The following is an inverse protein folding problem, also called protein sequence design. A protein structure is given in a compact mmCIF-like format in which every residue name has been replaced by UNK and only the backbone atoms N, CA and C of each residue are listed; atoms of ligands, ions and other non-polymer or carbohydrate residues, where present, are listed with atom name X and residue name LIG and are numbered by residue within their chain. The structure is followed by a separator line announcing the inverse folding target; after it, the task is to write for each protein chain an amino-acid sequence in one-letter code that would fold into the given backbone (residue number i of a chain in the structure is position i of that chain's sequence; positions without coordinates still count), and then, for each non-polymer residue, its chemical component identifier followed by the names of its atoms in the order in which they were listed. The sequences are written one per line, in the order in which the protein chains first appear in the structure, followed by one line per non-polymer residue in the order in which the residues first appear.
data_IF_213378064670
#
_entry.id   IF_213378064670
#
_cell.length_a   1.000
_cell.length_b   1.000
_cell.length_c   1.000
_cell.angle_alpha   90.00
_cell.angle_beta   90.00
_cell.angle_gamma   90.00
#
_symmetry.space_group_name_H-M   'P 1'
#
loop_
_entity.id
_entity.type
_entity.pdbx_description
1 polymer ?
#
# COMPACT_ATOMS: atom_id res chain seq x y z
N UNK A 1 0.54 -9.59 -19.01
CA UNK A 1 1.91 -10.68 -19.80
C UNK A 1 2.94 -11.10 -17.80
N UNK A 2 3.19 -11.98 -17.79
CA UNK A 2 4.31 -12.56 -17.08
C UNK A 2 5.31 -12.56 -16.91
N UNK A 3 6.28 -12.04 -15.85
CA UNK A 3 7.78 -12.68 -15.99
C UNK A 3 8.28 -14.02 -15.94
N UNK A 4 8.97 -14.44 -17.19
CA UNK A 4 9.32 -15.61 -17.32
C UNK A 4 10.35 -15.86 -16.18
N UNK A 5 10.31 -16.91 -15.54
CA UNK A 5 10.98 -17.35 -14.22
C UNK A 5 12.23 -18.05 -14.57
N UNK A 6 13.50 -18.26 -14.32
CA UNK A 6 14.58 -18.85 -14.76
C UNK A 6 15.71 -19.48 -13.78
N UNK A 7 16.55 -19.99 -13.71
CA UNK A 7 17.52 -20.69 -13.01
C UNK A 7 18.06 -19.39 -12.62
N UNK A 8 17.97 -19.55 -11.16
CA UNK A 8 18.38 -18.77 -9.89
C UNK A 8 17.48 -17.66 -9.53
N UNK A 9 16.21 -17.55 -9.90
CA UNK A 9 14.92 -16.80 -9.96
C UNK A 9 14.09 -17.17 -8.23
N UNK A 10 13.82 -16.49 -7.31
CA UNK A 10 14.02 -16.35 -6.18
C UNK A 10 12.42 -16.78 -5.64
N UNK A 11 12.05 -18.24 -4.90
CA UNK A 11 11.21 -18.59 -3.99
C UNK A 11 11.16 -18.45 -2.84
N UNK A 12 10.05 -17.87 -2.52
CA UNK A 12 9.42 -17.80 -0.69
C UNK A 12 9.19 -18.79 -0.73
N UNK A 13 9.33 -20.15 0.49
CA UNK A 13 8.62 -21.16 1.35
C UNK A 13 8.43 -20.90 2.45
N UNK A 14 7.70 -21.41 2.62
CA UNK A 14 6.43 -20.79 3.95
C UNK A 14 7.70 -21.88 5.10
N UNK A 15 8.50 -23.37 4.08
CA UNK A 15 8.55 -24.24 5.16
C UNK A 15 9.51 -23.49 5.51
N UNK A 16 10.34 -23.32 4.42
CA UNK A 16 12.28 -23.16 4.72
C UNK A 16 12.41 -21.99 4.75
N UNK A 17 12.11 -20.78 4.10
CA UNK A 17 12.52 -19.41 3.88
C UNK A 17 12.77 -19.13 2.69
N UNK A 18 13.88 -18.25 2.31
CA UNK A 18 13.73 -17.98 0.33
C UNK A 18 14.87 -18.82 -0.03
N UNK A 19 14.73 -19.27 -1.07
CA UNK A 19 16.06 -20.15 -1.82
C UNK A 19 15.49 -19.85 -3.47
N UNK A 20 16.53 -20.30 -4.41
CA UNK A 20 16.88 -19.85 -5.77
C UNK A 20 16.05 -21.24 -6.39
N UNK A 21 15.51 -20.86 -7.88
CA UNK A 21 15.68 -22.11 -8.71
C UNK A 21 16.39 -22.80 -8.97
N UNK A 22 17.10 -23.70 -8.80
CA UNK A 22 17.98 -24.43 -8.96
C UNK A 22 17.88 -25.81 -10.17
N UNK A 23 17.00 -25.75 -10.83
CA UNK A 23 17.09 -26.66 -12.18
C UNK A 23 16.37 -26.00 -13.39
N UNK A 24 16.79 -25.81 -14.00
CA UNK A 24 15.82 -25.40 -15.33
C UNK A 24 16.23 -26.25 -16.84
N UNK A 25 15.83 -25.39 -17.94
CA UNK A 25 16.11 -25.92 -19.16
C UNK A 25 17.81 -25.63 -19.65
N UNK A 26 18.44 -26.43 -19.69
CA UNK A 26 19.68 -26.55 -20.53
C UNK A 26 20.23 -25.73 -21.50
N UNK A 27 18.67 -25.95 -22.37
CA UNK A 27 19.34 -25.36 -24.22
C UNK A 27 18.02 -24.11 -24.35
N UNK A 28 17.54 -23.89 -23.74
CA UNK A 28 16.60 -22.57 -23.48
C UNK A 28 16.96 -21.82 -22.88
N UNK A 29 17.74 -20.37 -23.07
CA UNK A 29 17.50 -19.58 -22.08
C UNK A 29 17.18 -17.95 -22.19
N UNK A 30 16.66 -17.32 -20.95
CA UNK A 30 15.74 -16.28 -20.78
C UNK A 30 17.00 -15.52 -20.06
N UNK A 31 17.51 -14.12 -20.37
CA UNK A 31 18.48 -13.34 -20.18
C UNK A 31 19.59 -14.09 -19.76
N UNK A 32 20.41 -14.85 -20.19
CA UNK A 32 21.32 -16.01 -20.51
C UNK A 32 21.56 -16.68 -19.28
N UNK A 33 19.79 -17.12 -18.56
CA UNK A 33 19.83 -17.90 -17.43
C UNK A 33 18.76 -19.35 -18.22
N UNK A 34 18.90 -20.24 -17.50
CA UNK A 34 18.18 -21.72 -18.15
C UNK A 34 16.68 -21.03 -17.48
N UNK A 35 15.76 -21.40 -18.54
CA UNK A 35 14.41 -21.20 -18.68
C UNK A 35 13.66 -22.19 -17.85
N UNK A 36 12.99 -21.44 -16.68
CA UNK A 36 12.40 -22.65 -15.75
C UNK A 36 11.16 -22.97 -16.07
N UNK A 37 10.86 -24.35 -15.72
CA UNK A 37 9.40 -24.92 -15.96
C UNK A 37 8.63 -25.80 -14.68
N UNK A 38 7.50 -26.11 -15.07
CA UNK A 38 6.94 -27.02 -14.66
C UNK A 38 8.11 -28.35 -14.20
N UNK A 39 7.99 -28.56 -12.79
CA UNK A 39 8.76 -29.84 -12.69
C UNK A 39 10.32 -29.08 -12.15
N UNK A 40 10.35 -28.09 -12.46
CA UNK A 40 11.74 -27.44 -11.94
C UNK A 40 11.92 -27.27 -10.33
N UNK A 41 13.03 -27.50 -9.82
CA UNK A 41 13.35 -27.48 -8.27
C UNK A 41 13.65 -25.95 -8.10
N UNK A 42 13.44 -26.09 -6.43
CA UNK A 42 14.20 -24.69 -5.50
C UNK A 42 15.25 -25.69 -4.89
N UNK A 43 15.90 -25.02 -4.07
CA UNK A 43 17.01 -25.71 -3.29
C UNK A 43 16.73 -25.83 -2.36
N UNK A 44 15.49 -25.55 -1.73
CA UNK A 44 14.48 -26.22 -0.21
C UNK A 44 13.93 -27.48 -1.12
N UNK A 45 14.29 -28.09 -2.14
CA UNK A 45 13.58 -28.99 -2.66
C UNK A 45 12.11 -29.02 -3.09
N UNK A 46 11.47 -27.45 -2.78
CA UNK A 46 9.80 -27.48 -3.93
C UNK A 46 10.11 -27.59 -5.09
N UNK A 47 9.57 -28.19 -5.61
CA UNK A 47 9.13 -28.04 -7.01
C UNK A 47 7.88 -27.30 -7.81
N UNK A 48 7.93 -26.64 -9.12
CA UNK A 48 7.33 -25.43 -9.52
C UNK A 48 6.15 -26.62 -9.93
N UNK A 49 4.71 -26.28 -9.74
CA UNK A 49 3.35 -26.75 -10.49
C UNK A 49 2.92 -26.42 -10.99
N UNK A 50 3.15 -25.20 -11.52
CA UNK A 50 2.36 -24.41 -12.85
C UNK A 50 3.47 -23.74 -13.75
N UNK A 51 2.52 -23.46 -14.42
CA UNK A 51 2.92 -22.79 -16.01
C UNK A 51 1.91 -22.73 -17.47
N UNK A 52 2.36 -22.12 -18.09
CA UNK A 52 1.74 -22.42 -19.59
C UNK A 52 1.85 -23.33 -20.74
N UNK A 53 0.46 -24.23 -20.49
CA UNK A 53 -0.03 -24.70 -21.31
C UNK A 53 0.21 -24.37 -22.65
N UNK A 54 0.01 -23.29 -23.68
CA UNK A 54 0.81 -23.27 -24.48
C UNK A 54 2.06 -22.76 -25.00
N UNK A 55 3.04 -22.65 -24.09
CA UNK A 55 4.44 -22.32 -24.09
C UNK A 55 5.20 -22.87 -23.37
N UNK A 56 5.47 -24.21 -24.04
CA UNK A 56 6.41 -25.28 -23.43
C UNK A 56 7.78 -25.30 -23.94
N UNK A 57 8.95 -25.81 -23.31
CA UNK A 57 10.53 -25.82 -22.97
C UNK A 57 10.51 -27.05 -22.76
N UNK A 58 10.95 -27.77 -23.64
CA UNK A 58 11.61 -29.02 -23.54
C UNK A 58 10.07 -29.89 -22.79
N UNK A 59 8.83 -29.74 -23.66
CA UNK A 59 7.84 -30.56 -23.71
C UNK A 59 7.06 -30.18 -22.05
N UNK A 60 7.69 -29.28 -21.11
CA UNK A 60 7.29 -29.28 -19.83
C UNK A 60 6.42 -27.35 -19.63
N UNK A 61 5.64 -27.48 -19.92
CA UNK A 61 5.30 -25.74 -19.43
C UNK A 61 6.37 -24.24 -19.11
N UNK A 62 6.22 -23.64 -19.56
CA UNK A 62 7.08 -22.82 -19.12
C UNK A 62 6.63 -22.10 -17.48
N UNK A 63 7.62 -22.00 -16.88
CA UNK A 63 6.98 -21.20 -16.10
C UNK A 63 7.43 -19.74 -15.65
N UNK A 64 7.07 -18.96 -14.71
CA UNK A 64 6.50 -17.84 -14.51
C UNK A 64 6.70 -17.16 -12.86
N UNK A 65 6.92 -15.86 -13.00
CA UNK A 65 7.29 -14.96 -11.42
C UNK A 65 5.65 -14.85 -10.82
N UNK A 66 5.16 -15.97 -9.62
CA UNK A 66 4.58 -16.12 -8.96
C UNK A 66 3.43 -17.47 -8.99
N UNK A 67 4.52 -18.26 -10.06
CA UNK A 67 4.05 -20.00 -9.90
C UNK A 67 4.16 -20.36 -8.44
N UNK A 68 3.54 -21.26 -8.39
CA UNK A 68 3.76 -22.04 -6.88
C UNK A 68 4.46 -23.16 -6.75
N UNK A 69 4.65 -23.59 -5.92
CA UNK A 69 5.23 -24.79 -5.34
C UNK A 69 4.87 -25.81 -4.78
N UNK A 70 5.41 -27.38 -4.72
CA UNK A 70 4.92 -28.12 -4.06
C UNK A 70 4.82 -28.24 -2.40
N UNK A 71 6.04 -27.07 -1.95
CA UNK A 71 5.77 -26.64 -0.36
C UNK A 71 5.00 -25.58 -0.15
N UNK A 72 3.50 -25.35 -1.70
CA UNK A 72 2.90 -24.12 -0.83
C UNK A 72 3.10 -22.66 -1.37
N UNK A 73 4.73 -22.47 -1.17
CA UNK A 73 5.15 -21.43 -1.69
C UNK A 73 4.94 -20.48 -3.09
N UNK A 74 6.05 -19.23 -3.49
CA UNK A 74 5.96 -19.18 -5.14
C UNK A 74 6.92 -18.67 -5.23
N UNK A 75 7.52 -18.81 -6.34
CA UNK A 75 8.48 -17.64 -7.64
C UNK A 75 8.40 -16.23 -7.34
N UNK A 76 9.14 -15.34 -6.52
CA UNK A 76 9.38 -13.53 -6.21
C UNK A 76 9.87 -13.20 -6.83
N UNK A 77 11.11 -13.47 -7.88
CA UNK A 77 11.35 -12.69 -9.03
C UNK A 77 11.47 -13.54 -10.50
N UNK A 78 11.91 -12.64 -11.56
CA UNK A 78 11.56 -13.20 -12.66
C UNK A 78 12.64 -12.24 -13.89
N UNK A 79 12.31 -12.46 -15.43
CA UNK A 79 12.61 -12.36 -16.23
C UNK A 79 12.68 -10.30 -16.12
N UNK A 80 12.59 -9.08 -16.68
CA UNK A 80 12.71 -8.12 -16.75
C UNK A 80 11.88 -8.00 -17.71
N UNK A 81 12.43 -8.29 -19.33
CA UNK A 81 12.09 -8.23 -20.07
C UNK A 81 11.62 -9.55 -21.25
N UNK A 82 11.41 -10.47 -20.56
CA UNK A 82 10.87 -11.64 -21.27
C UNK A 82 9.44 -11.90 -20.57
N UNK A 83 8.57 -12.30 -21.07
CA UNK A 83 7.23 -12.50 -20.53
C UNK A 83 6.09 -13.48 -21.31
N UNK A 84 5.86 -14.37 -20.49
CA UNK A 84 4.66 -15.27 -20.98
C UNK A 84 3.29 -14.68 -21.29
N UNK A 85 2.80 -15.12 -21.78
CA UNK A 85 1.17 -15.13 -22.26
C UNK A 85 1.20 -13.78 -23.22
N UNK A 86 0.51 -13.79 -24.47
CA UNK A 86 0.45 -12.97 -25.18
C UNK A 86 -0.91 -12.40 -25.50
N UNK A 87 -1.28 -11.39 -25.89
CA UNK A 87 -2.86 -10.36 -26.69
C UNK A 87 -2.44 -10.31 -28.07
N UNK A 88 -1.99 -11.16 -29.31
CA UNK A 88 -2.55 -10.54 -30.55
C UNK A 88 -2.99 -11.39 -31.44
N UNK A 89 -4.00 -10.66 -32.09
CA UNK A 89 -4.85 -11.45 -33.03
C UNK A 89 -5.54 -12.83 -32.82
N UNK A 90 -6.18 -13.25 -31.71
CA UNK A 90 -6.95 -14.03 -31.73
C UNK A 90 -6.76 -15.35 -31.63
N UNK A 91 -6.99 -15.63 -30.62
CA UNK A 91 -6.35 -17.20 -29.49
C UNK A 91 -5.13 -17.13 -29.17
N UNK A 92 -4.96 -16.78 -28.46
CA UNK A 92 -3.94 -17.01 -27.32
C UNK A 92 -4.51 -16.47 -25.69
N UNK A 93 -4.12 -17.57 -25.12
CA UNK A 93 -4.90 -17.63 -23.83
C UNK A 93 -3.89 -17.80 -22.78
N UNK A 94 -4.75 -17.15 -21.86
CA UNK A 94 -3.68 -16.38 -20.82
C UNK A 94 -3.82 -17.56 -19.61
N UNK A 95 -4.19 -18.67 -20.24
CA UNK A 95 -3.98 -19.90 -19.38
C UNK A 95 -3.09 -20.61 -18.51
N UNK A 96 -3.01 -20.31 -17.31
CA UNK A 96 -2.21 -21.21 -16.31
C UNK A 96 -2.61 -21.78 -15.52
N UNK A 97 -2.09 -23.51 -15.64
CA UNK A 97 -2.74 -24.66 -15.01
C UNK A 97 -1.73 -25.02 -14.46
N UNK A 98 -2.10 -25.30 -12.72
CA UNK A 98 -1.42 -26.10 -11.62
C UNK A 98 -1.29 -27.64 -12.06
N UNK A 99 -0.51 -28.22 -12.80
CA UNK A 99 -0.68 -29.37 -13.30
C UNK A 99 0.30 -30.16 -11.88
N UNK A 100 -0.45 -29.77 -10.58
CA UNK A 100 0.13 -30.64 -9.69
C UNK A 100 -1.72 -31.03 -9.08
N UNK A 101 -2.08 -29.84 -9.51
CA UNK A 101 -3.78 -30.80 -8.80
C UNK A 101 -4.09 -31.38 -10.39
N UNK A 102 -3.98 -31.11 -11.34
CA UNK A 102 -3.79 -32.15 -12.50
C UNK A 102 -3.58 -33.72 -12.55
N UNK A 103 -2.13 -33.74 -11.05
CA UNK A 103 -2.20 -35.38 -11.16
C UNK A 103 -0.49 -35.16 -11.89
N UNK A 104 -0.15 -34.39 -12.98
CA UNK A 104 1.08 -34.58 -13.19
C UNK A 104 2.62 -33.99 -12.52
N UNK A 105 2.21 -33.10 -11.12
CA UNK A 105 3.34 -33.60 -10.75
C UNK A 105 2.98 -33.89 -9.16
N UNK A 106 4.03 -35.05 -8.97
CA UNK A 106 3.36 -35.30 -7.75
C UNK A 106 3.84 -34.29 -6.20
N UNK A 107 3.09 -34.70 -5.10
CA UNK A 107 3.46 -34.06 -4.01
C UNK A 107 5.06 -33.80 -3.49
N UNK A 108 5.81 -34.90 -3.66
CA UNK A 108 7.19 -35.34 -3.51
C UNK A 108 8.21 -34.71 -4.94
N UNK A 109 7.65 -33.38 -5.68
CA UNK A 109 8.45 -33.29 -7.01
C UNK A 109 8.11 -34.16 -8.22
N UNK A 110 8.31 -35.14 -8.24
CA UNK A 110 8.26 -36.10 -9.55
C UNK A 110 7.03 -35.74 -10.52
N UNK A 111 7.46 -35.57 -11.47
CA UNK A 111 6.31 -35.12 -12.78
C UNK A 111 6.45 -36.59 -13.60
N UNK A 112 5.09 -36.69 -13.68
CA UNK A 112 4.61 -37.59 -14.27
C UNK A 112 4.24 -37.24 -15.70
N UNK A 113 5.54 -37.84 -16.90
CA UNK A 113 5.94 -36.95 -17.91
C UNK A 113 4.53 -37.29 -19.42
N UNK A 114 3.83 -38.79 -19.08
CA UNK A 114 3.13 -39.17 -20.15
C UNK A 114 2.14 -38.46 -19.37
N UNK A 115 1.39 -38.41 -18.30
CA UNK A 115 0.10 -37.15 -18.26
C UNK A 115 0.36 -35.92 -18.51
N UNK A 116 1.50 -35.72 -18.36
CA UNK A 116 1.91 -34.18 -18.34
C UNK A 116 1.36 -33.90 -20.22
N UNK A 117 2.45 -34.78 -21.44
CA UNK A 117 1.91 -34.70 -22.46
C UNK A 117 0.61 -34.96 -22.68
N UNK A 118 0.05 -35.85 -22.15
CA UNK A 118 -1.67 -36.43 -22.31
C UNK A 118 -2.43 -34.83 -22.14
N UNK A 119 -2.27 -34.02 -21.30
CA UNK A 119 -2.97 -33.30 -20.94
C UNK A 119 -2.26 -31.89 -21.45
N UNK A 120 -1.25 -31.98 -22.23
CA UNK A 120 -0.85 -30.39 -22.94
C UNK A 120 -1.53 -30.96 -24.34
N UNK A 121 -1.79 -32.17 -24.84
CA UNK A 121 -2.41 -32.39 -26.07
C UNK A 121 -3.95 -32.42 -25.56
N UNK A 122 -4.49 -32.11 -25.14
CA UNK A 122 -5.82 -31.98 -24.86
C UNK A 122 -6.59 -31.14 -24.81
N UNK A 123 -7.47 -30.76 -26.23
CA UNK A 123 -7.97 -29.66 -26.44
C UNK A 123 -8.99 -28.79 -25.31
N UNK A 124 -9.51 -29.83 -24.61
CA UNK A 124 -10.60 -29.27 -23.73
C UNK A 124 -9.96 -29.18 -21.41
N UNK A 125 -8.34 -29.08 -22.31
CA UNK A 125 -7.60 -28.82 -21.07
C UNK A 125 -8.02 -28.07 -19.96
N UNK A 126 -8.24 -26.62 -20.57
CA UNK A 126 -8.62 -25.51 -19.35
C UNK A 126 -10.19 -25.31 -19.16
N UNK A 127 -10.92 -26.20 -19.81
CA UNK A 127 -12.21 -26.70 -18.94
C UNK A 127 -12.41 -27.77 -18.04
N UNK A 128 -10.74 -28.78 -18.11
CA UNK A 128 -10.89 -29.92 -17.25
C UNK A 128 -10.28 -29.22 -15.70
N UNK A 129 -9.09 -28.69 -15.84
CA UNK A 129 -8.21 -27.52 -15.38
C UNK A 129 -9.47 -26.56 -14.37
N UNK A 130 -10.39 -25.87 -14.82
CA UNK A 130 -11.37 -25.56 -13.99
C UNK A 130 -12.33 -26.12 -13.43
N UNK A 131 -12.46 -27.41 -13.96
CA UNK A 131 -13.30 -28.31 -12.91
C UNK A 131 -12.16 -28.86 -11.65
N UNK A 132 -11.37 -29.01 -11.92
CA UNK A 132 -10.09 -29.63 -10.49
C UNK A 132 -9.53 -27.89 -10.21
N UNK A 133 -10.26 -26.97 -10.29
CA UNK A 133 -9.81 -26.28 -9.66
C UNK A 133 -8.18 -25.96 -9.89
N UNK A 134 -7.63 -26.20 -11.03
CA UNK A 134 -6.33 -26.39 -11.44
C UNK A 134 -6.04 -24.92 -12.03
N UNK A 135 -7.28 -24.40 -12.90
CA UNK A 135 -6.87 -23.35 -13.40
C UNK A 135 -6.33 -21.93 -12.97
N UNK A 136 -5.41 -21.31 -13.15
CA UNK A 136 -4.80 -20.09 -12.11
C UNK A 136 -5.09 -19.21 -12.85
N UNK A 137 -5.57 -18.69 -14.23
CA UNK A 137 -5.50 -17.77 -15.46
C UNK A 137 -6.46 -18.63 -16.77
N UNK A 138 -7.79 -17.26 -16.95
CA UNK A 138 -8.90 -18.07 -18.07
C UNK A 138 -8.37 -16.39 -19.43
N UNK A 139 -8.45 -17.28 -20.44
CA UNK A 139 -8.70 -15.80 -21.34
C UNK A 139 -10.09 -15.93 -21.49
N UNK A 140 -10.86 -14.15 -21.27
CA UNK A 140 -12.46 -13.90 -21.18
C UNK A 140 -12.58 -13.75 -19.09
N UNK A 141 -11.73 -13.83 -18.65
CA UNK A 141 -11.82 -12.72 -17.50
C UNK A 141 -10.23 -12.16 -17.32
N UNK A 142 -9.39 -11.04 -18.21
CA UNK A 142 -9.62 -9.83 -17.73
C UNK A 142 -10.58 -9.31 -16.71
N UNK A 143 -10.27 -9.96 -15.27
CA UNK A 143 -10.86 -9.35 -14.23
C UNK A 143 -9.97 -7.62 -14.86
N UNK A 144 -10.62 -6.99 -15.43
CA UNK A 144 -10.32 -5.06 -15.30
C UNK A 144 -8.90 -4.82 -14.49
N UNK A 145 -7.87 -5.42 -15.02
CA UNK A 145 -6.51 -4.93 -14.47
C UNK A 145 -6.73 -4.85 -12.93
N UNK A 146 -6.99 -5.26 -11.80
CA UNK A 146 -7.70 -3.76 -10.89
C UNK A 146 -6.62 -3.15 -10.32
N UNK A 147 -6.70 -1.86 -10.74
CA UNK A 147 -6.06 -0.82 -10.89
C UNK A 147 -5.90 -0.31 -9.25
N UNK A 148 -4.90 -0.83 -8.20
CA UNK A 148 -5.78 -0.91 -6.79
C UNK A 148 -5.74 0.50 -6.29
N UNK A 149 -6.58 0.93 -5.52
CA UNK A 149 -6.85 2.22 -5.27
C UNK A 149 -5.65 2.53 -3.72
N UNK A 150 -5.13 3.72 -3.85
CA UNK A 150 -4.29 4.29 -2.80
C UNK A 150 -4.91 5.52 -2.64
N UNK A 151 -4.99 5.65 -0.68
CA UNK A 151 -5.71 7.05 -0.59
C UNK A 151 -5.04 7.59 0.85
N UNK A 152 -5.07 9.27 0.08
CA UNK A 152 -4.66 9.61 1.55
C UNK A 152 -5.41 10.80 1.95
N UNK A 153 -6.33 10.34 3.11
CA UNK A 153 -7.13 11.17 3.98
C UNK A 153 -6.60 12.39 4.63
N UNK A 154 -6.66 13.55 4.56
CA UNK A 154 -6.62 14.61 5.47
C UNK A 154 -8.31 15.28 6.00
N UNK A 155 -7.93 15.17 7.24
CA UNK A 155 -9.01 15.62 8.60
C UNK A 155 -8.69 17.50 8.26
N UNK A 156 -9.44 18.03 8.90
CA UNK A 156 -9.50 19.60 9.07
C UNK A 156 -8.69 19.88 10.43
N UNK A 157 -8.75 21.11 10.19
CA UNK A 157 -7.69 21.54 11.31
C UNK A 157 -8.88 22.42 12.06
N UNK A 158 -8.72 23.07 13.47
CA UNK A 158 -8.64 23.92 14.07
C UNK A 158 -8.06 25.20 14.58
N UNK A 159 -6.87 24.68 14.93
CA UNK A 159 -5.69 25.46 14.81
C UNK A 159 -5.76 26.81 13.75
N UNK A 160 -5.90 27.93 14.33
CA UNK A 160 -5.60 29.16 13.18
C UNK A 160 -4.15 29.81 13.19
N UNK A 161 -3.19 28.92 13.65
CA UNK A 161 -2.17 28.83 13.49
C UNK A 161 -1.54 28.83 12.59
N UNK A 162 -1.14 29.77 11.26
CA UNK A 162 -0.62 29.53 9.62
C UNK A 162 0.35 28.53 9.07
N UNK A 163 1.11 28.06 10.44
CA UNK A 163 1.74 26.79 10.49
C UNK A 163 1.09 25.47 10.41
N UNK A 164 0.16 25.63 11.59
CA UNK A 164 -0.75 24.04 12.07
C UNK A 164 -2.14 23.82 10.86
N UNK A 165 -2.29 24.92 9.70
CA UNK A 165 -3.74 25.14 9.64
C UNK A 165 -3.82 23.59 7.97
N UNK A 166 -2.58 23.99 7.34
CA UNK A 166 -2.09 22.88 6.10
C UNK A 166 -1.43 21.29 6.70
N UNK A 167 -1.52 21.62 8.38
CA UNK A 167 -0.76 20.37 7.86
C UNK A 167 -1.14 18.78 7.84
N UNK A 168 -2.48 18.47 7.77
CA UNK A 168 -2.39 17.90 7.17
C UNK A 168 -2.91 17.21 6.05
N UNK A 169 -3.22 18.09 5.50
CA UNK A 169 -3.54 18.22 3.85
C UNK A 169 -1.91 18.16 3.59
N UNK A 170 -0.61 19.25 3.60
CA UNK A 170 0.67 18.67 3.78
C UNK A 170 0.91 17.52 4.03
N UNK A 171 0.90 16.44 4.90
CA UNK A 171 0.57 14.88 5.04
C UNK A 171 0.37 13.88 4.16
N UNK A 172 -1.24 14.30 3.39
CA UNK A 172 -1.50 13.84 3.11
C UNK A 172 -1.36 13.92 1.53
N UNK A 173 -0.94 15.39 1.33
CA UNK A 173 0.17 15.06 -0.44
C UNK A 173 0.99 14.50 -0.12
N UNK A 174 2.32 14.99 1.02
CA UNK A 174 3.14 13.87 0.84
C UNK A 174 3.17 12.61 0.95
N UNK A 175 2.29 11.66 1.11
CA UNK A 175 1.86 10.54 1.00
C UNK A 175 1.71 10.24 -0.12
N UNK A 176 1.13 11.43 -1.22
CA UNK A 176 0.97 10.98 -2.73
C UNK A 176 1.83 10.81 -3.46
N UNK A 177 2.99 11.25 -2.92
CA UNK A 177 4.46 11.52 -3.25
C UNK A 177 5.05 10.27 -2.99
N UNK A 178 4.76 9.71 -1.81
CA UNK A 178 5.46 8.14 -1.40
C UNK A 178 4.41 7.39 -2.38
N UNK A 179 3.30 6.88 -2.38
CA UNK A 179 2.60 6.10 -3.41
C UNK A 179 3.22 6.49 -4.57
N UNK A 180 3.21 7.32 -5.54
CA UNK A 180 3.96 7.17 -6.78
C UNK A 180 5.09 6.65 -6.98
N UNK A 181 6.30 6.99 -5.77
CA UNK A 181 7.35 6.27 -5.48
C UNK A 181 7.73 4.94 -5.65
N UNK A 182 6.61 4.43 -4.65
CA UNK A 182 6.18 2.68 -4.35
C UNK A 182 5.57 2.19 -5.55
N UNK A 183 4.57 2.50 -5.95
CA UNK A 183 3.73 2.13 -7.27
C UNK A 183 2.65 3.54 -7.85
N UNK A 184 3.96 3.68 -9.35
CA UNK A 184 3.44 4.81 -10.06
C UNK A 184 2.58 4.52 -11.02
N UNK A 185 1.88 3.07 -11.24
CA UNK A 185 0.62 2.91 -12.14
C UNK A 185 -0.65 2.38 -10.92
N UNK A 186 -0.23 2.74 -9.88
CA UNK A 186 -1.49 2.60 -8.66
C UNK A 186 -2.47 3.90 -9.13
N UNK A 187 -3.84 3.78 -8.92
CA UNK A 187 -4.88 4.97 -9.04
C UNK A 187 -4.52 5.78 -7.39
N UNK A 188 -4.00 7.12 -7.74
CA UNK A 188 -3.97 7.96 -6.44
C UNK A 188 -5.53 8.44 -6.24
N UNK A 189 -5.65 8.85 -4.92
CA UNK A 189 -6.50 9.69 -4.69
C UNK A 189 -6.65 10.38 -3.10
N UNK A 190 -6.61 11.67 -3.57
CA UNK A 190 -6.67 12.52 -2.08
C UNK A 190 -7.94 12.85 -1.73
N UNK A 191 -8.57 12.54 -0.16
CA UNK A 191 -9.79 12.90 0.24
C UNK A 191 -9.32 13.78 1.46
N UNK A 192 -10.35 14.58 1.42
CA UNK A 192 -10.18 16.14 2.16
C UNK A 192 -11.35 16.44 2.51
N UNK A 193 -11.52 16.14 4.49
CA UNK A 193 -12.51 16.55 5.05
C UNK A 193 -12.67 18.74 5.25
N UNK A 194 -13.41 19.02 4.23
CA UNK A 194 -13.44 20.17 3.71
C UNK A 194 -14.07 21.24 4.83
N UNK A 195 -14.35 21.03 5.95
CA UNK A 195 -14.90 22.56 7.18
C UNK A 195 -13.27 22.68 7.49
N UNK A 196 -13.54 24.08 8.02
CA UNK A 196 -12.40 24.90 8.34
C UNK A 196 -11.56 25.41 7.73
N UNK A 197 -11.62 24.70 6.09
CA UNK A 197 -10.90 24.82 5.21
C UNK A 197 -11.10 26.19 4.10
N UNK A 198 -10.89 27.22 3.88
CA UNK A 198 -10.52 28.25 2.77
C UNK A 198 -10.97 27.81 1.52
N UNK A 199 -11.55 28.69 1.00
CA UNK A 199 -11.54 27.81 -1.23
C UNK A 199 -9.81 28.24 -1.29
N UNK A 200 -9.11 28.86 -0.58
CA UNK A 200 -7.73 29.05 -1.00
C UNK A 200 -6.51 27.69 -0.82
N UNK A 201 -7.16 27.34 0.53
CA UNK A 201 -6.59 25.83 1.10
C UNK A 201 -6.69 24.97 0.28
N UNK A 202 -8.22 25.00 0.05
CA UNK A 202 -8.89 23.89 -1.14
C UNK A 202 -8.11 23.95 -2.37
N UNK A 203 -8.14 24.66 -3.22
CA UNK A 203 -7.10 25.10 -4.36
C UNK A 203 -6.15 24.56 -3.90
N UNK A 204 -5.16 25.25 -3.30
CA UNK A 204 -3.82 24.85 -3.33
C UNK A 204 -3.97 23.57 -2.95
N UNK A 205 -4.48 23.07 -2.05
CA UNK A 205 -4.97 20.78 -2.25
C UNK A 205 -4.86 20.73 -3.40
N UNK A 206 -5.69 20.98 -4.08
CA UNK A 206 -6.26 20.20 -5.51
C UNK A 206 -5.01 20.41 -6.58
N UNK A 207 -4.44 21.72 -6.58
CA UNK A 207 -3.28 21.66 -7.61
C UNK A 207 -1.94 20.85 -7.14
N UNK A 208 -2.37 20.27 -5.72
CA UNK A 208 -0.82 19.53 -5.02
C UNK A 208 -1.39 18.09 -5.89
N UNK A 209 -2.74 17.99 -5.88
CA UNK A 209 -3.03 16.29 -5.86
C UNK A 209 -2.96 16.01 -7.76
N UNK A 210 -3.09 17.55 -8.31
CA UNK A 210 -2.56 17.09 -10.10
C UNK A 210 -1.79 16.47 -10.13
N UNK A 211 -0.34 17.52 -9.46
CA UNK A 211 1.15 17.12 -9.29
C UNK A 211 1.38 15.36 -9.64
N UNK A 212 0.69 14.96 -8.37
CA UNK A 212 0.80 13.56 -8.16
C UNK A 212 -0.53 12.67 -9.31
N UNK A 213 -1.21 13.23 -10.00
CA UNK A 213 -2.32 12.83 -10.95
C UNK A 213 -3.32 11.68 -9.99
N UNK A 214 -3.41 12.38 -9.15
CA UNK A 214 -4.51 12.33 -7.64
C UNK A 214 -5.66 12.73 -8.09
N UNK A 215 -7.05 11.64 -7.73
CA UNK A 215 -8.03 12.32 -7.61
C UNK A 215 -8.36 12.99 -6.74
N UNK A 216 -9.19 14.18 -6.25
CA UNK A 216 -9.78 14.79 -5.72
C UNK A 216 -11.02 14.23 -5.12
N UNK A 217 -11.64 14.07 -4.22
CA UNK A 217 -12.54 13.83 -3.26
C UNK A 217 -12.60 14.75 -1.82
N UNK A 218 -13.71 15.86 -1.73
CA UNK A 218 -14.24 16.06 -0.73
C UNK A 218 -15.36 15.78 -0.30
N UNK A 219 -15.38 15.74 1.52
CA UNK A 219 -16.24 14.98 2.40
C UNK A 219 -16.60 16.25 3.17
N UNK A 220 -17.69 16.00 4.11
CA UNK A 220 -18.05 16.92 5.23
C UNK A 220 -18.12 16.09 5.99
N UNK A 221 -18.43 14.74 6.50
CA UNK A 221 -18.58 13.81 6.96
C UNK A 221 -17.46 12.41 7.71
N UNK A 222 -17.73 11.82 8.35
CA UNK A 222 -17.37 10.55 8.65
C UNK A 222 -18.16 9.45 7.61
N UNK A 223 -19.63 9.75 7.77
CA UNK A 223 -20.25 8.93 6.89
C UNK A 223 -19.76 9.15 5.04
N UNK A 224 -20.15 10.52 4.86
CA UNK A 224 -19.33 10.76 3.15
C UNK A 224 -18.07 9.99 2.87
N UNK A 225 -16.90 9.99 4.18
CA UNK A 225 -15.86 8.65 3.74
C UNK A 225 -16.11 7.79 3.84
N UNK A 226 -16.78 7.09 4.74
CA UNK A 226 -17.35 5.70 4.42
C UNK A 226 -18.36 5.43 3.38
N UNK A 227 -18.77 6.20 2.97
CA UNK A 227 -19.73 6.04 1.41
C UNK A 227 -18.50 6.03 0.10
N UNK A 228 -17.73 6.93 0.73
CA UNK A 228 -16.56 6.76 -0.45
C UNK A 228 -15.94 5.76 -0.59
N UNK A 229 -15.18 5.04 0.81
CA UNK A 229 -14.81 3.90 0.90
C UNK A 229 -15.35 2.66 0.60
N UNK A 230 -16.54 2.82 0.27
CA UNK A 230 -17.02 1.49 0.17
C UNK A 230 -17.82 1.66 -1.21
N UNK A 231 -17.87 2.38 -1.91
CA UNK A 231 -18.54 2.70 -3.21
C UNK A 231 -18.20 3.91 -4.25
N UNK A 232 -17.13 4.48 -3.69
CA UNK A 232 -16.74 5.60 -4.27
C UNK A 232 -16.20 5.11 -5.92
N UNK A 233 -15.72 4.07 -6.00
CA UNK A 233 -15.01 3.08 -7.61
C UNK A 233 -15.67 1.75 -7.32
N UNK A 234 -15.90 1.40 -8.44
CA UNK A 234 -15.96 0.28 -8.50
C UNK A 234 -14.54 -1.46 -7.82
N UNK A 235 -15.32 -1.72 -6.15
CA UNK A 235 -14.58 -2.49 -5.69
C UNK A 235 -13.81 -3.69 -5.71
N UNK A 236 -14.52 -4.09 -6.70
CA UNK A 236 -13.89 -5.45 -7.06
C UNK A 236 -12.71 -4.91 -8.00
N UNK A 237 -13.21 -3.87 -8.91
CA UNK A 237 -11.98 -3.48 -10.60
C UNK A 237 -10.99 -2.57 -9.41
N UNK A 238 -11.08 -2.02 -8.32
CA UNK A 238 -10.18 -0.77 -7.76
C UNK A 238 -10.48 -1.24 -6.15
N UNK A 239 -10.15 -2.38 -5.58
CA UNK A 239 -9.86 -2.75 -4.21
C UNK A 239 -9.17 -1.44 -3.67
N UNK A 240 -9.51 -0.87 -2.23
CA UNK A 240 -8.18 -0.31 -1.69
C UNK A 240 -7.11 -1.32 -0.98
N UNK A 241 -5.82 -0.52 -1.66
CA UNK A 241 -4.56 -1.52 -1.62
C UNK A 241 -4.13 -0.71 -0.26
N UNK A 242 -3.76 0.68 -0.05
CA UNK A 242 -3.64 1.67 0.76
C UNK A 242 -4.78 2.43 0.91
N UNK A 243 -4.42 2.94 2.44
CA UNK A 243 -5.20 4.19 3.27
C UNK A 243 -4.42 4.57 4.29
N UNK A 244 -4.17 5.83 4.20
CA UNK A 244 -3.21 6.77 5.34
C UNK A 244 -4.38 8.15 5.66
N UNK A 245 -4.31 7.54 7.06
CA UNK A 245 -5.56 8.81 7.83
C UNK A 245 -4.40 9.93 8.48
N UNK A 246 -4.76 10.85 7.82
CA UNK A 246 -3.84 12.01 8.42
C UNK A 246 -4.78 12.93 9.65
N UNK A 247 -4.90 13.46 10.95
CA UNK A 247 -6.40 14.21 11.44
C UNK A 247 -5.41 14.03 12.82
N UNK A 248 -6.22 14.89 13.60
CA UNK A 248 -6.32 14.76 15.11
C UNK A 248 -6.89 13.06 15.24
N UNK A 249 -6.61 12.50 16.85
CA UNK A 249 -7.34 11.91 17.37
C UNK A 249 -7.15 11.73 18.83
N UNK A 250 -8.01 11.00 19.30
CA UNK A 250 -7.72 10.32 20.81
C UNK A 250 -8.48 8.78 20.82
N UNK A 251 -8.00 8.18 22.15
CA UNK A 251 -8.12 6.77 22.32
C UNK A 251 -9.78 6.61 21.33
N UNK A 252 -9.75 5.05 21.04
CA UNK A 252 -11.25 4.81 20.74
C UNK A 252 -11.54 5.77 19.17
N UNK A 253 -10.94 6.78 18.61
CA UNK A 253 -11.29 7.81 17.76
C UNK A 253 -10.54 8.36 16.97
N UNK A 254 -10.64 8.26 15.25
CA UNK A 254 -9.79 9.15 14.96
C UNK A 254 -10.79 10.37 14.09
N UNK A 255 -10.44 11.80 14.64
CA UNK A 255 -11.34 12.64 15.02
C UNK A 255 -10.62 14.02 13.36
N UNK A 256 -11.53 13.49 12.30
CA UNK A 256 -11.16 14.24 11.02
C UNK A 256 -11.39 15.89 11.36
N UNK A 257 -12.54 16.30 12.18
CA UNK A 257 -12.96 17.22 12.46
C UNK A 257 -13.03 18.14 14.01
N UNK A 258 -12.02 18.02 15.12
CA UNK A 258 -11.98 17.77 16.13
C UNK A 258 -11.76 19.06 17.25
N UNK A 259 -12.62 19.53 18.15
CA UNK A 259 -13.07 20.85 18.41
C UNK A 259 -13.97 21.76 17.65
N UNK A 260 -14.14 21.08 16.30
CA UNK A 260 -14.81 22.24 15.35
C UNK A 260 -16.05 21.88 15.39
N UNK A 261 -17.18 22.81 15.30
CA UNK A 261 -18.67 22.51 15.31
C UNK A 261 -19.38 20.93 15.03
N UNK A 262 -18.63 19.78 14.21
CA UNK A 262 -19.23 19.18 13.99
C UNK A 262 -18.79 17.83 14.06
N UNK A 263 -17.18 18.21 14.95
CA UNK A 263 -16.52 16.79 15.01
C UNK A 263 -17.11 15.59 15.25
N UNK A 264 -18.09 15.34 16.20
CA UNK A 264 -18.05 14.26 16.10
C UNK A 264 -19.14 13.56 14.65
N UNK A 265 -19.57 14.06 13.84
CA UNK A 265 -20.33 13.69 12.40
C UNK A 265 -18.53 13.65 11.48
N UNK A 266 -17.55 13.93 12.08
CA UNK A 266 -16.54 14.09 10.80
C UNK A 266 -15.29 12.70 11.96
N UNK A 267 -16.08 11.98 12.88
CA UNK A 267 -15.10 10.80 13.97
C UNK A 267 -15.40 9.71 13.05
N UNK A 268 -14.35 8.78 13.33
CA UNK A 268 -14.22 7.29 12.71
C UNK A 268 -14.06 6.79 14.22
N UNK A 269 -14.93 5.98 14.79
CA UNK A 269 -14.94 5.78 16.07
C UNK A 269 -15.06 3.95 16.22
N UNK A 270 -15.05 3.39 17.39
CA UNK A 270 -15.33 2.29 17.89
C UNK A 270 -17.05 1.64 17.42
N UNK A 271 -17.88 2.64 17.33
CA UNK A 271 -19.22 2.55 16.92
C UNK A 271 -19.29 2.70 15.97
N UNK A 272 -18.48 3.26 14.59
CA UNK A 272 -18.67 3.19 13.57
C UNK A 272 -17.78 2.53 12.83
N UNK A 273 -16.84 2.16 12.98
CA UNK A 273 -15.82 1.27 12.00
C UNK A 273 -16.35 0.47 11.22
N UNK A 274 -17.06 -0.68 11.87
CA UNK A 274 -18.27 -1.71 10.94
C UNK A 274 -19.06 -1.27 9.94
N UNK A 275 -18.73 -0.40 9.95
CA UNK A 275 -19.86 0.17 8.48
C UNK A 275 -19.20 0.52 7.20
N UNK A 276 -17.53 0.39 7.56
CA UNK A 276 -16.66 -0.13 6.55
C UNK A 276 -16.64 -1.22 6.05
N UNK A 277 -16.94 -1.45 4.73
CA UNK A 277 -17.34 -3.11 4.16
C UNK A 277 -15.64 -3.63 4.16
N UNK A 278 -15.56 -4.54 4.33
CA UNK A 278 -14.37 -5.62 4.42
C UNK A 278 -13.86 -6.05 2.38
N UNK A 279 -14.78 -5.69 1.74
CA UNK A 279 -14.92 -6.08 0.61
C UNK A 279 -14.35 -4.83 -0.33
N UNK A 280 -14.18 -3.93 -0.10
CA UNK A 280 -13.28 -2.70 -0.25
C UNK A 280 -11.99 -3.04 -0.75
N UNK A 281 -11.49 -3.46 0.24
CA UNK A 281 -9.70 -3.89 0.26
C UNK A 281 -9.39 -4.67 -0.32
N UNK A 282 -8.39 -4.82 -0.79
CA UNK A 282 -7.32 -5.67 -1.31
C UNK A 282 -6.90 -6.65 0.05
N UNK A 283 -6.60 -8.17 -0.57
CA UNK A 283 -6.50 -9.13 0.78
C UNK A 283 -5.04 -8.54 1.41
N UNK A 284 -4.46 -7.81 0.35
CA UNK A 284 -2.94 -7.18 1.24
C UNK A 284 -2.58 -5.71 1.75
N UNK A 285 -4.28 -5.19 1.80
CA UNK A 285 -4.50 -3.89 2.24
C UNK A 285 -3.71 -3.57 3.30
N UNK A 286 -3.40 -2.15 3.44
CA UNK A 286 -2.86 -1.68 4.80
C UNK A 286 -2.96 -0.33 5.07
N UNK A 287 -3.18 -0.41 6.54
CA UNK A 287 -4.34 1.42 7.23
C UNK A 287 -3.62 1.66 7.47
N UNK A 288 -2.64 3.01 7.51
CA UNK A 288 -1.86 3.40 8.74
C UNK A 288 -2.61 4.73 8.81
N UNK A 289 -2.71 4.64 10.04
CA UNK A 289 -3.25 5.95 10.88
C UNK A 289 -2.35 6.92 12.08
N UNK A 290 -2.11 7.93 11.34
CA UNK A 290 -1.36 9.31 11.71
C UNK A 290 -2.37 9.73 12.80
N UNK A 291 -3.25 9.70 12.79
CA UNK A 291 -4.39 10.16 14.21
C UNK A 291 -3.69 9.72 15.82
N UNK A 292 -3.35 10.68 16.37
CA UNK A 292 -3.27 10.68 18.26
C UNK A 292 -3.95 9.19 18.50
N UNK A 293 -2.99 8.21 19.05
CA UNK A 293 -3.33 7.36 20.17
C UNK A 293 -4.40 6.51 19.60
N UNK A 294 -4.72 6.25 17.80
CA UNK A 294 -5.69 5.13 17.49
C UNK A 294 -5.43 4.14 17.88
N UNK A 295 -4.10 3.48 18.17
CA UNK A 295 -3.68 1.79 18.81
C UNK A 295 -3.79 2.21 19.77
N UNK A 296 -4.73 2.89 20.78
CA UNK A 296 -4.84 2.91 22.17
C UNK A 296 -6.71 2.71 22.32
N UNK A 297 -6.95 1.71 23.40
CA UNK A 297 -8.31 1.39 23.32
C UNK A 297 -9.03 1.71 25.04
N UNK A 298 -8.09 2.26 25.79
CA UNK A 298 -8.36 3.03 26.76
C UNK A 298 -9.79 3.94 26.39
N UNK A 299 -10.35 4.23 27.54
CA UNK A 299 -11.35 4.82 27.89
C UNK A 299 -11.46 6.46 27.85
N UNK A 300 -11.67 7.60 26.39
CA UNK A 300 -10.98 8.82 26.60
C UNK A 300 -11.36 9.73 27.91
N UNK A 301 -12.16 9.26 28.63
CA UNK A 301 -12.61 9.92 29.84
C UNK A 301 -11.87 10.07 31.05
N UNK A 302 -10.32 9.08 31.03
CA UNK A 302 -9.48 9.14 32.05
C UNK A 302 -8.06 10.26 31.66
N UNK A 303 -7.67 10.93 32.15
CA UNK A 303 -6.63 11.95 31.79
C UNK A 303 -5.68 11.06 31.65
N UNK A 304 -5.58 10.76 30.31
CA UNK A 304 -4.21 9.48 29.83
C UNK A 304 -3.37 10.45 29.09
N UNK A 305 -3.68 12.21 28.48
CA UNK A 305 -3.39 13.01 27.60
C UNK A 305 -2.03 13.59 28.17
N UNK A 306 -1.58 13.62 29.89
CA UNK A 306 -0.31 13.68 30.11
C UNK A 306 0.48 12.82 31.39
N UNK A 307 -0.45 11.52 31.01
CA UNK A 307 0.10 10.48 32.18
C UNK A 307 0.69 9.25 32.16
N UNK A 308 1.09 8.83 33.04
CA UNK A 308 1.66 7.54 32.87
C UNK A 308 0.93 6.36 32.06
N UNK A 309 1.27 5.46 31.30
CA UNK A 309 0.01 4.49 30.90
C UNK A 309 0.72 3.17 30.57
N UNK A 310 0.89 2.50 31.65
CA UNK A 310 1.21 1.09 31.65
C UNK A 310 0.14 -0.28 31.21
N UNK A 311 -1.04 0.45 30.78
CA UNK A 311 -1.69 -0.68 29.76
C UNK A 311 -2.32 0.13 28.88
N UNK A 312 -1.84 -0.17 27.94
CA UNK A 312 -2.82 0.84 26.72
C UNK A 312 -3.84 0.13 26.06
N UNK A 313 -4.21 -0.67 26.75
CA UNK A 313 -6.02 -1.69 26.28
C UNK A 313 -5.71 -1.53 24.43
N UNK A 314 -4.32 -2.05 24.06
CA UNK A 314 -4.46 -2.24 22.01
C UNK A 314 -5.33 -3.15 21.67
N UNK A 315 -6.02 -4.35 22.54
CA UNK A 315 -7.03 -4.97 21.93
C UNK A 315 -8.21 -4.25 21.71
N UNK A 316 -8.70 -3.53 22.22
CA UNK A 316 -9.96 -2.54 22.72
C UNK A 316 -9.51 -1.54 21.54
N UNK A 317 -8.30 -1.11 21.16
CA UNK A 317 -8.04 -0.06 20.07
C UNK A 317 -8.97 -0.15 18.91
N UNK A 318 -9.46 0.81 18.12
CA UNK A 318 -10.00 1.49 17.16
C UNK A 318 -8.84 0.68 15.98
N UNK A 319 -7.41 0.31 16.33
CA UNK A 319 -6.36 0.16 15.24
C UNK A 319 -7.26 -1.70 15.32
N UNK A 320 -6.69 -2.17 16.44
CA UNK A 320 -7.46 -3.65 16.51
C UNK A 320 -8.71 -3.94 15.85
N UNK A 321 -10.25 -3.17 16.46
CA UNK A 321 -10.91 -3.27 15.85
C UNK A 321 -10.67 -3.33 14.22
N UNK A 322 -10.53 -2.61 13.96
CA UNK A 322 -10.55 -2.58 12.13
C UNK A 322 -9.80 -3.09 11.84
N UNK A 323 -8.48 -3.93 12.49
CA UNK A 323 -7.93 -4.99 11.54
C UNK A 323 -8.69 -6.33 11.35
N UNK A 324 -9.13 -6.40 13.08
CA UNK A 324 -10.40 -7.47 13.00
C UNK A 324 -11.24 -7.64 12.27
N UNK A 325 -11.96 -6.69 11.73
CA UNK A 325 -13.36 -6.33 10.87
C UNK A 325 -13.02 -6.48 9.73
N UNK A 326 -11.80 -5.78 8.90
CA UNK A 326 -11.53 -5.59 7.50
C UNK A 326 -11.12 -6.54 6.80
N UNK A 327 -9.91 -7.40 8.25
CA UNK A 327 -8.95 -8.66 8.08
C UNK A 327 -8.00 -8.04 7.00
N UNK A 328 -7.32 -6.81 7.35
CA UNK A 328 -6.00 -6.16 6.89
C UNK A 328 -5.62 -5.86 7.98
N UNK A 329 -3.93 -5.15 7.43
CA UNK A 329 -3.29 -4.95 8.86
C UNK A 329 -3.28 -3.64 8.91
N UNK A 330 -3.12 -2.42 10.26
CA UNK A 330 -3.43 -1.81 10.35
C UNK A 330 -2.06 -1.06 11.26
N UNK A 331 -1.77 -0.43 11.11
CA UNK A 331 -0.42 0.41 11.33
C UNK A 331 -1.03 1.51 12.57
N UNK A 332 -1.02 1.80 13.56
CA UNK A 332 -0.77 2.87 14.28
C UNK A 332 0.11 3.44 15.09
N UNK A 333 -0.08 4.86 16.05
CA UNK A 333 0.01 5.38 17.17
C UNK A 333 -0.48 5.19 18.65
N UNK A 334 0.02 3.85 19.16
CA UNK A 334 -0.08 4.07 20.87
C UNK A 334 -0.64 5.59 21.46
N UNK A 335 0.67 6.60 20.89
CA UNK A 335 1.22 7.71 21.78
C UNK A 335 0.49 8.96 21.07
N UNK A 336 0.46 10.01 21.18
CA UNK A 336 0.34 11.37 20.28
C UNK A 336 1.24 11.01 19.04
N UNK A 337 0.87 11.71 18.29
CA UNK A 337 1.17 12.16 16.80
C UNK A 337 1.72 13.33 16.91
N UNK A 338 3.23 13.49 16.37
CA UNK A 338 3.88 14.86 16.34
C UNK A 338 3.94 15.20 14.96
N UNK A 339 3.48 16.37 14.42
CA UNK A 339 3.03 17.02 13.25
C UNK A 339 4.36 18.36 12.79
N UNK A 340 4.72 18.43 14.32
CA UNK A 340 5.99 19.73 14.55
C UNK A 340 6.70 19.79 13.35
N UNK A 341 7.28 19.06 13.02
CA UNK A 341 8.64 19.32 12.23
C UNK A 341 8.33 18.96 10.82
N UNK A 342 6.68 18.72 10.17
CA UNK A 342 6.47 18.44 8.82
C UNK A 342 7.16 19.24 7.65
N UNK A 343 7.01 20.59 8.11
CA UNK A 343 7.80 21.84 7.11
C UNK A 343 9.46 21.58 7.31
N UNK A 344 9.97 20.70 8.01
CA UNK A 344 11.30 21.09 8.33
C UNK A 344 11.18 20.91 10.35
N UNK A 345 12.39 20.44 10.12
CA UNK A 345 13.11 20.09 11.81
C UNK A 345 13.96 21.61 12.23
N UNK A 346 13.52 21.78 13.77
CA UNK A 346 13.65 22.89 14.28
C UNK A 346 15.39 23.15 13.70
N UNK A 347 16.23 22.54 13.51
CA UNK A 347 17.80 22.87 13.46
C UNK A 347 17.86 23.29 11.91
N UNK A 348 16.56 22.57 10.76
CA UNK A 348 17.03 23.25 9.81
C UNK A 348 16.53 24.42 9.84
N UNK A 349 14.88 24.98 10.28
CA UNK A 349 14.77 26.28 10.73
C UNK A 349 16.00 27.41 10.84
N UNK A 350 16.93 26.42 11.58
CA UNK A 350 17.62 27.79 12.12
C UNK A 350 18.84 27.83 10.88
N UNK A 351 19.48 26.73 10.35
CA UNK A 351 20.37 26.61 9.20
C UNK A 351 19.86 26.95 7.97
N UNK A 352 18.54 27.11 7.55
CA UNK A 352 18.07 27.95 6.90
C UNK A 352 17.95 29.40 6.86
N UNK A 353 17.87 30.34 7.88
CA UNK A 353 18.58 31.46 8.23
C UNK A 353 19.32 31.95 7.83
N UNK A 354 21.46 30.78 7.57
CA UNK A 354 22.19 31.24 7.11
C UNK A 354 22.09 30.68 5.98
N UNK A 355 21.51 30.06 5.19
CA UNK A 355 21.40 30.28 3.70
C UNK A 355 21.19 31.50 3.28
N UNK A 356 20.12 32.19 3.71
CA UNK A 356 19.76 33.69 3.12
C UNK A 356 21.01 34.78 3.89
N UNK A 357 21.73 34.23 4.71
CA UNK A 357 22.62 35.60 5.24
C UNK A 357 23.92 35.10 4.69
N UNK A 358 24.32 34.03 3.73
CA UNK A 358 25.66 33.55 3.01
C UNK A 358 25.54 33.41 1.64
N UNK A 359 24.27 34.01 0.69
CA UNK A 359 24.47 33.59 -0.34
C UNK A 359 24.67 32.66 -1.11
N UNK A 360 23.64 31.57 -0.50
CA UNK A 360 24.32 30.10 -0.83
C UNK A 360 25.46 30.01 -0.35
N UNK A 361 26.83 30.48 -0.02
CA UNK A 361 27.90 30.09 -0.16
C UNK A 361 28.53 29.06 0.98
N UNK A 362 27.88 28.31 1.55
CA UNK A 362 27.71 26.85 2.46
C UNK A 362 27.87 25.82 1.32
N UNK A 363 28.96 24.53 2.17
CA UNK A 363 29.02 23.63 1.29
C UNK A 363 27.67 22.32 1.25
N UNK A 364 27.02 22.95 1.97
CA UNK A 364 25.83 22.31 1.74
C UNK A 364 24.61 22.88 0.89
N UNK A 365 25.45 23.59 -0.11
CA UNK A 365 24.85 24.37 -1.27
C UNK A 365 23.35 23.65 -1.93
N UNK A 366 23.50 22.52 -2.62
CA UNK A 366 22.09 21.79 -2.80
C UNK A 366 21.03 21.76 -2.07
N UNK A 367 21.07 21.76 -0.74
CA UNK A 367 20.51 21.82 0.69
C UNK A 367 19.68 22.99 0.63
N UNK A 368 20.75 24.27 1.04
CA UNK A 368 20.60 25.49 0.98
C UNK A 368 19.20 26.01 0.17
N UNK A 369 19.79 25.84 -1.36
CA UNK A 369 18.98 25.92 -2.63
C UNK A 369 17.60 25.55 -2.37
N UNK A 370 17.74 24.19 -1.91
CA UNK A 370 16.47 23.14 -2.19
C UNK A 370 15.47 23.85 -0.73
N UNK A 371 15.89 24.21 0.32
CA UNK A 371 15.26 24.86 1.67
C UNK A 371 14.97 26.44 1.54
N UNK A 372 15.47 26.81 0.89
CA UNK A 372 15.54 28.42 0.76
C UNK A 372 14.17 28.32 -0.64
N UNK A 373 14.04 27.54 -1.81
CA UNK A 373 13.01 27.57 -2.81
C UNK A 373 11.65 27.05 -2.08
N UNK A 374 11.84 26.04 -1.23
CA UNK A 374 10.85 25.63 -0.18
C UNK A 374 9.95 26.59 0.71
N UNK A 375 11.42 27.53 1.12
CA UNK A 375 10.97 28.16 2.03
C UNK A 375 9.92 29.54 1.55
N UNK A 376 10.84 29.45 0.69
CA UNK A 376 10.07 31.27 -0.36
C UNK A 376 8.53 30.83 -0.56
N UNK A 377 8.18 29.28 -1.12
CA UNK A 377 7.14 29.01 -1.90
C UNK A 377 6.14 29.28 -0.42
N UNK A 378 6.69 28.22 0.86
CA UNK A 378 5.90 29.14 1.88
C UNK A 378 5.42 30.51 2.79
N UNK A 379 6.42 31.21 2.54
CA UNK A 379 6.31 32.52 2.83
C UNK A 379 5.57 33.12 2.04
N UNK A 380 5.24 32.69 0.78
CA UNK A 380 4.35 33.38 -0.61
C UNK A 380 2.74 33.18 0.02
N UNK A 381 3.05 31.78 0.31
CA UNK A 381 1.37 31.14 0.77
C UNK A 381 1.18 31.63 2.29
N UNK A 382 1.99 32.33 3.02
CA UNK A 382 1.75 32.91 3.97
C UNK A 382 1.23 34.36 4.32
N UNK A 383 2.31 35.00 3.62
CA UNK A 383 1.51 36.68 3.19
C UNK A 383 0.68 36.66 2.42
N UNK A 384 0.34 35.91 1.34
CA UNK A 384 -0.89 36.25 1.04
C UNK A 384 -1.96 35.43 1.25
N UNK A 385 -2.07 34.20 2.10
CA UNK A 385 -3.35 33.82 2.19
C UNK A 385 -3.74 33.30 3.99
N UNK A 386 -2.42 33.67 3.97
CA UNK A 386 -2.49 33.74 5.81
C UNK A 386 -2.44 31.84 6.14
N UNK A 387 -1.36 30.88 5.54
CA UNK A 387 -1.11 29.43 5.62
C UNK A 387 0.11 28.85 4.94
N UNK A 388 0.70 28.69 6.19
CA UNK A 388 2.05 27.87 5.54
C UNK A 388 1.98 26.82 4.48
N UNK A 389 2.19 26.46 3.38
CA UNK A 389 2.18 25.26 2.83
C UNK A 389 3.16 25.12 1.18
N UNK A 390 3.27 24.16 1.10
CA UNK A 390 4.16 24.12 -0.32
C UNK A 390 3.22 22.63 -1.26
N UNK A 391 3.57 23.36 -2.62
CA UNK A 391 2.69 22.07 -3.44
C UNK A 391 2.93 21.08 -3.45
N UNK A 392 4.69 20.46 -3.20
CA UNK A 392 4.99 19.13 -3.24
C UNK A 392 4.37 18.09 -1.96
N UNK A 393 3.77 19.22 -0.55
CA UNK A 393 3.80 18.39 0.32
C UNK A 393 4.30 18.23 1.19
N UNK A 394 3.92 18.14 2.66
CA UNK A 394 5.31 18.16 3.71
C UNK A 394 6.44 17.73 3.24
N UNK A 395 7.64 17.81 3.94
CA UNK A 395 8.91 17.44 3.69
C UNK A 395 9.41 16.03 4.65
N UNK A 396 8.94 15.87 6.11
CA UNK A 396 9.26 15.19 7.15
C UNK A 396 7.78 14.28 7.11
N UNK A 397 8.03 12.75 7.87
CA UNK A 397 6.76 12.42 7.89
C UNK A 397 6.49 12.63 9.50
N UNK A 398 5.18 12.59 9.83
CA UNK A 398 4.67 12.38 11.06
C UNK A 398 5.42 11.81 11.98
N UNK A 399 5.56 11.32 13.35
CA UNK A 399 6.07 10.84 14.01
C UNK A 399 5.61 10.54 15.00
N UNK A 400 6.00 9.53 16.04
CA UNK A 400 5.12 9.34 17.45
C UNK A 400 5.78 10.09 18.31
N UNK A 401 4.85 11.09 18.90
CA UNK A 401 5.52 11.51 20.20
C UNK A 401 5.58 11.42 20.99
N UNK A 402 5.94 11.56 22.61
CA UNK A 402 6.01 10.89 23.95
C UNK A 402 5.02 11.34 25.23
N UNK A 403 3.68 10.99 24.37
CA UNK A 403 2.91 10.81 25.54
C UNK A 403 1.84 9.93 24.87
N UNK A 404 1.10 9.65 25.93
CA UNK A 404 1.39 9.02 26.97
C UNK A 404 2.72 8.49 27.67
N UNK A 405 3.42 8.49 28.76
CA UNK A 405 4.48 7.90 29.02
C UNK A 405 4.45 6.22 29.15
N UNK A 406 5.79 5.51 29.26
CA UNK A 406 5.61 4.08 29.12
C UNK A 406 4.79 3.12 28.40
N UNK A 407 4.20 3.84 27.29
CA UNK A 407 3.73 3.29 26.28
C UNK A 407 4.87 3.16 25.01
N UNK A 408 4.67 1.79 23.95
CA UNK A 408 6.19 1.87 23.06
C UNK A 408 5.71 3.40 22.09
N UNK A 409 7.13 3.68 21.50
CA UNK A 409 6.86 4.68 20.24
C UNK A 409 7.07 3.97 19.36
N UNK A 410 6.76 4.71 18.54
CA UNK A 410 6.93 4.12 16.59
C UNK A 410 5.25 4.07 16.21
N UNK A 411 5.29 3.70 14.87
CA UNK A 411 3.67 2.90 14.36
C UNK A 411 4.11 1.75 14.73
N UNK A 412 2.79 0.97 15.43
CA UNK A 412 2.47 -0.32 16.03
C UNK A 412 2.07 -0.73 15.01
N UNK A 413 2.12 -2.45 14.40
CA UNK A 413 1.39 -3.31 13.80
C UNK A 413 0.18 -3.94 14.40
N UNK A 414 -1.37 -3.88 14.06
CA UNK A 414 -2.25 -4.26 14.36
C UNK A 414 -2.62 -5.39 13.39
N UNK A 415 -2.70 -6.65 13.45
CA UNK A 415 -2.70 -7.70 12.52
C UNK A 415 -4.47 -8.41 13.00
N UNK A 416 -4.98 -8.83 12.20
CA UNK A 416 -6.25 -9.47 12.58
C UNK A 416 -6.01 -10.91 13.25
N UNK A 417 -7.01 -11.03 13.98
CA UNK A 417 -6.82 -12.14 14.95
C UNK A 417 -8.51 -13.05 14.44
#
# INVERSE_FOLDING_TARGET
MLPVARLGDMHLCPIHGTSAITSASADTNVNHFGAARVGDACACGAVLTAGFPSITVGNLPLAYSGSPTTHGGTITSGSFDTAGGFLWGGTASHVVVDFAKMGAVHPGGLVNRSLMAALLADPHLEQRAAMAGALLMRPGNIAASSTPEWIAVAGSQHDRGSGNKMMFIGQAVRELAEFRRHKAASTRTLVLFTPAYSEAMLEAAAKSADVYGAALVRVTSADALIQYLNHGKDRKQSPIERLSLFSHGVPQRIAFGYQLGRDLQMSLDVLSYNRISPLAFSRSAQIDSYACRTGMGNRPDYPIEEGVQFFPQTNESLAQLLANHLRVKVRAYIRRSDYKNTWGTFEERQLGKLCRASDNALPAEEWCKRWVELNEEREKFDGKHDFTYQNIGATYPVVSGDTPIAVPGGLFEFIPK
#
